data_IF_386647186633
#
_entry.id   IF_386647186633
#
_cell.length_a   1.000
_cell.length_b   1.000
_cell.length_c   1.000
_cell.angle_alpha   90.00
_cell.angle_beta   90.00
_cell.angle_gamma   90.00
#
_symmetry.space_group_name_H-M   'P 1'
#
loop_
_entity.id
_entity.type
_entity.pdbx_description
1 polymer ?
#
# COMPACT_ATOMS: atom_id res chain seq x y z
N UNK A 1 -13.01 39.06 3.98
CA UNK A 1 -12.66 38.19 5.15
C UNK A 1 -12.12 36.70 4.28
N UNK A 2 -10.99 36.87 3.56
CA UNK A 2 -9.91 35.87 3.10
C UNK A 2 -10.16 34.54 3.82
N UNK A 3 -10.71 33.72 2.98
CA UNK A 3 -10.47 32.08 3.30
C UNK A 3 -8.84 31.50 3.24
N UNK A 4 -8.18 31.61 3.76
CA UNK A 4 -6.87 31.35 3.55
C UNK A 4 -7.32 29.25 3.06
N UNK A 5 -7.49 29.44 2.04
CA UNK A 5 -7.14 27.93 1.66
C UNK A 5 -5.52 27.93 1.90
N UNK A 6 -5.84 26.49 3.04
CA UNK A 6 -4.41 25.79 3.52
C UNK A 6 -4.05 25.08 2.33
N UNK A 7 -3.55 25.24 1.67
CA UNK A 7 -2.41 24.95 0.11
C UNK A 7 -2.02 23.54 1.05
N UNK A 8 -2.22 22.59 1.22
CA UNK A 8 -1.60 21.40 1.71
C UNK A 8 -0.54 21.01 0.80
N UNK A 9 0.72 21.38 1.39
CA UNK A 9 2.00 21.26 0.95
C UNK A 9 2.45 20.27 0.58
N UNK A 10 3.05 19.63 -0.85
CA UNK A 10 3.27 18.58 -1.31
C UNK A 10 4.69 18.37 -0.65
N UNK A 11 4.54 16.78 -0.34
CA UNK A 11 5.65 16.23 0.75
C UNK A 11 6.59 16.18 -0.43
N UNK A 12 8.23 16.12 -0.55
CA UNK A 12 9.23 15.76 -1.06
C UNK A 12 10.20 14.74 -0.51
N UNK A 13 10.03 13.40 -1.06
CA UNK A 13 10.71 12.32 -0.77
C UNK A 13 11.44 11.62 -2.17
N UNK A 14 12.24 10.41 -1.64
CA UNK A 14 13.11 9.32 -2.38
C UNK A 14 11.98 8.06 -2.43
N UNK A 15 11.47 8.07 -3.99
CA UNK A 15 11.66 6.53 -4.25
C UNK A 15 12.21 5.64 -5.49
N UNK A 16 11.78 4.73 -5.55
CA UNK A 16 12.70 3.89 -6.49
C UNK A 16 11.57 3.66 -7.92
N UNK A 17 11.51 4.14 -8.66
CA UNK A 17 10.56 4.48 -9.91
C UNK A 17 11.02 3.82 -11.08
N UNK A 18 10.00 2.66 -11.55
CA UNK A 18 10.25 2.04 -12.45
C UNK A 18 9.74 2.64 -13.83
N UNK A 19 10.64 2.81 -14.86
CA UNK A 19 9.96 3.97 -15.78
C UNK A 19 9.96 2.90 -17.19
N UNK A 20 11.00 1.99 -17.21
CA UNK A 20 10.65 0.97 -18.41
C UNK A 20 10.91 -0.74 -18.01
N UNK A 21 9.86 -1.49 -18.69
CA UNK A 21 9.85 -2.59 -18.31
C UNK A 21 11.79 -3.34 -18.49
N UNK A 22 11.73 -4.36 -17.65
CA UNK A 22 13.08 -5.18 -17.56
C UNK A 22 13.89 -4.51 -17.13
N UNK A 23 14.21 -2.85 -16.92
CA UNK A 23 15.14 -2.19 -16.71
C UNK A 23 15.53 -1.85 -15.38
N UNK A 24 16.56 -2.07 -14.92
CA UNK A 24 16.83 -1.01 -13.45
C UNK A 24 15.73 -0.13 -13.16
N UNK A 25 15.55 -0.19 -11.64
CA UNK A 25 14.57 1.10 -11.39
C UNK A 25 15.82 2.53 -10.85
N UNK A 26 15.45 3.63 -10.86
CA UNK A 26 16.01 4.51 -10.52
C UNK A 26 15.37 5.13 -9.20
N UNK A 27 16.37 6.16 -8.51
CA UNK A 27 15.66 6.49 -7.25
C UNK A 27 15.56 8.06 -7.50
N UNK A 28 14.58 8.48 -7.41
CA UNK A 28 14.25 9.61 -7.66
C UNK A 28 13.41 10.65 -6.22
N UNK A 29 13.45 11.64 -6.40
CA UNK A 29 13.17 12.77 -5.78
C UNK A 29 11.48 12.98 -6.14
N UNK A 30 10.49 12.84 -5.43
CA UNK A 30 9.15 12.87 -5.87
C UNK A 30 8.28 13.64 -4.95
N UNK A 31 6.87 13.69 -5.47
CA UNK A 31 6.00 14.58 -4.47
C UNK A 31 4.99 13.83 -4.42
N UNK A 32 4.59 13.53 -3.10
CA UNK A 32 3.69 13.01 -2.40
C UNK A 32 1.89 13.67 -2.32
N UNK A 33 1.20 13.73 -2.30
CA UNK A 33 -0.07 14.23 -2.22
C UNK A 33 -0.39 14.33 -0.55
N UNK A 34 -0.78 15.30 0.09
CA UNK A 34 -1.29 14.77 1.12
C UNK A 34 -3.00 14.02 0.98
N UNK A 35 -3.09 13.15 2.23
CA UNK A 35 -4.18 12.25 2.29
C UNK A 35 -5.40 12.91 2.22
N UNK A 36 -6.63 12.23 1.06
CA UNK A 36 -7.98 12.62 1.00
C UNK A 36 -8.53 12.51 2.95
N UNK A 37 -9.82 12.32 2.73
CA UNK A 37 -10.25 12.51 3.40
C UNK A 37 -10.57 10.82 4.22
N UNK A 38 -10.41 9.41 3.84
CA UNK A 38 -10.34 8.62 4.20
C UNK A 38 -8.91 7.31 3.82
N UNK A 39 -8.24 8.55 3.88
CA UNK A 39 -6.67 8.10 3.70
C UNK A 39 -5.48 8.72 4.58
N UNK A 40 -4.82 7.57 4.56
CA UNK A 40 -3.27 7.96 5.76
C UNK A 40 -2.13 8.18 5.04
N UNK A 41 -1.47 8.82 5.56
CA UNK A 41 -0.09 8.87 5.31
C UNK A 41 1.20 8.45 6.08
N UNK A 42 1.97 7.27 5.33
CA UNK A 42 2.39 5.93 6.17
C UNK A 42 4.31 6.57 6.37
N UNK A 43 4.76 7.00 7.20
CA UNK A 43 6.19 6.55 7.10
C UNK A 43 6.85 5.09 6.56
N UNK A 44 7.11 4.73 5.47
CA UNK A 44 8.05 3.63 5.60
C UNK A 44 8.83 3.14 6.53
N UNK A 45 9.30 1.87 6.59
CA UNK A 45 10.00 1.36 7.72
C UNK A 45 11.05 0.09 7.30
N UNK A 46 9.87 -0.55 6.56
CA UNK A 46 10.15 -1.76 5.93
C UNK A 46 8.90 -2.18 4.79
N UNK A 47 9.93 -2.63 3.93
CA UNK A 47 8.98 -2.95 2.43
C UNK A 47 9.79 -4.35 2.26
N UNK A 48 9.27 -5.36 2.05
CA UNK A 48 9.63 -6.19 1.43
C UNK A 48 9.68 -6.86 0.03
N UNK A 49 9.91 -6.99 -0.95
CA UNK A 49 9.90 -7.39 -2.33
C UNK A 49 9.58 -8.65 -2.65
N UNK A 50 7.82 -8.71 -3.38
CA UNK A 50 7.19 -10.10 -3.72
C UNK A 50 7.63 -9.87 -4.89
N UNK A 51 7.55 -11.47 -5.41
CA UNK A 51 7.65 -11.99 -6.98
C UNK A 51 6.71 -10.98 -7.58
N UNK A 52 5.57 -10.45 -7.55
CA UNK A 52 4.65 -9.60 -7.78
C UNK A 52 4.83 -8.50 -8.28
N UNK A 53 5.91 -7.59 -7.26
CA UNK A 53 6.34 -6.76 -7.94
C UNK A 53 7.35 -6.61 -9.36
N UNK A 54 8.14 -7.99 -9.46
CA UNK A 54 9.10 -8.12 -10.15
C UNK A 54 8.64 -8.42 -11.37
N UNK A 55 7.16 -9.49 -11.56
CA UNK A 55 6.26 -9.85 -12.64
C UNK A 55 5.74 -8.48 -13.15
N UNK A 56 5.66 -7.27 -12.50
CA UNK A 56 5.00 -6.27 -13.30
C UNK A 56 5.73 -5.60 -13.76
N UNK A 57 7.14 -5.53 -13.11
CA UNK A 57 8.42 -4.57 -13.43
C UNK A 57 9.22 -5.05 -14.55
N UNK A 58 8.95 -6.30 -15.13
CA UNK A 58 9.66 -6.90 -15.72
C UNK A 58 8.20 -6.95 -17.53
N UNK A 59 6.93 -6.66 -17.02
CA UNK A 59 6.21 -6.23 -17.57
C UNK A 59 5.28 -7.52 -18.05
N UNK A 60 5.28 -8.92 -17.69
CA UNK A 60 5.19 -10.07 -17.72
C UNK A 60 3.39 -9.93 -17.55
N UNK A 61 3.18 -9.17 -16.55
CA UNK A 61 1.59 -9.14 -16.45
C UNK A 61 1.08 -7.97 -17.06
N UNK A 62 1.67 -7.66 -17.70
CA UNK A 62 1.19 -5.87 -18.24
C UNK A 62 1.46 -4.81 -16.97
N UNK A 63 0.53 -3.82 -17.81
CA UNK A 63 0.10 -2.62 -16.59
C UNK A 63 0.97 -1.17 -17.87
N UNK A 64 1.26 -0.02 -16.62
CA UNK A 64 1.52 1.07 -17.55
C UNK A 64 2.49 1.35 -16.21
N UNK A 65 3.84 2.22 -17.17
CA UNK A 65 4.67 2.79 -16.21
C UNK A 65 4.72 4.44 -16.68
N UNK A 66 5.56 5.41 -16.07
CA UNK A 66 6.38 4.94 -14.73
C UNK A 66 5.38 4.71 -13.96
N UNK A 67 5.83 3.70 -12.79
CA UNK A 67 5.24 3.47 -11.51
C UNK A 67 6.46 3.04 -10.50
N UNK A 68 5.75 3.18 -9.15
CA UNK A 68 6.55 2.96 -7.89
C UNK A 68 5.77 1.87 -7.20
N UNK A 69 6.82 1.00 -7.38
CA UNK A 69 5.84 -0.82 -6.68
C UNK A 69 6.10 -0.80 -5.42
N UNK A 70 6.17 -1.98 -4.84
CA UNK A 70 6.15 -2.32 -3.53
C UNK A 70 4.53 -1.96 -2.63
N UNK A 71 4.52 -3.34 -2.08
CA UNK A 71 2.90 -3.57 -1.24
C UNK A 71 3.28 -4.52 -0.06
N UNK A 72 4.15 -5.06 0.30
CA UNK A 72 4.45 -5.47 1.38
C UNK A 72 5.48 -4.99 2.59
N UNK A 73 4.49 -3.67 2.87
CA UNK A 73 4.95 -2.48 4.10
C UNK A 73 4.39 -2.78 5.50
N UNK A 74 5.54 -1.85 6.05
CA UNK A 74 5.25 -1.71 7.68
C UNK A 74 5.89 -0.48 7.86
N UNK A 75 5.14 0.54 8.43
CA UNK A 75 5.61 1.78 9.19
C UNK A 75 4.56 2.38 10.15
N UNK A 76 4.97 3.79 10.00
CA UNK A 76 4.25 4.90 11.56
C UNK A 76 3.32 5.36 10.73
N UNK A 77 2.15 5.78 11.05
CA UNK A 77 1.39 6.49 10.79
C UNK A 77 2.06 8.37 10.60
N UNK A 78 1.75 9.10 9.70
CA UNK A 78 2.56 10.59 9.98
C UNK A 78 1.32 11.40 10.25
N UNK A 79 0.00 11.17 9.11
CA UNK A 79 -1.31 12.18 9.04
C UNK A 79 -2.35 10.92 8.63
N UNK A 80 -3.38 11.85 9.32
CA UNK A 80 -4.87 10.82 8.62
C UNK A 80 -5.50 11.78 8.18
N UNK A 81 -6.47 11.49 7.45
CA UNK A 81 -7.35 12.22 6.60
C UNK A 81 -8.60 12.46 7.70
N UNK A 82 -9.47 13.63 7.50
CA UNK A 82 -10.72 13.93 8.37
C UNK A 82 -11.77 12.75 8.75
N UNK A 83 -11.85 11.87 7.79
CA UNK A 83 -12.69 10.63 7.88
C UNK A 83 -12.21 9.42 8.78
N UNK A 84 -10.68 9.56 9.10
CA UNK A 84 -10.20 8.56 9.72
C UNK A 84 -10.39 8.30 10.98
N UNK A 85 -10.96 7.39 11.46
CA UNK A 85 -11.27 6.99 13.09
C UNK A 85 -10.51 6.18 13.57
N UNK A 86 -10.02 5.23 13.01
CA UNK A 86 -9.59 3.82 13.27
C UNK A 86 -8.16 3.78 13.58
N UNK A 87 -7.10 5.15 13.23
CA UNK A 87 -5.89 5.11 13.76
C UNK A 87 -5.49 6.68 14.03
N UNK A 88 -4.57 6.93 14.45
CA UNK A 88 -3.80 7.91 15.47
C UNK A 88 -2.30 8.00 14.38
N UNK A 89 -1.52 9.39 14.73
CA UNK A 89 -0.77 9.77 14.26
C UNK A 89 0.45 8.76 15.05
N UNK A 90 1.56 8.29 14.71
CA UNK A 90 2.64 7.53 15.28
C UNK A 90 1.85 6.25 15.34
N UNK A 91 1.01 5.41 15.19
CA UNK A 91 0.60 3.90 15.54
C UNK A 91 1.29 3.52 14.43
N UNK A 92 1.88 2.26 14.78
CA UNK A 92 2.82 1.44 13.69
C UNK A 92 1.61 0.65 13.62
N UNK A 93 1.95 0.09 11.93
CA UNK A 93 1.04 -0.03 11.21
C UNK A 93 1.90 -1.29 10.26
N UNK A 94 1.03 -2.20 9.83
CA UNK A 94 1.04 -3.09 8.21
C UNK A 94 0.58 -1.79 7.16
N UNK A 95 0.92 -1.94 5.62
CA UNK A 95 -0.02 -1.59 4.40
C UNK A 95 -0.03 -2.30 3.80
N UNK A 96 -1.14 -3.06 3.29
CA UNK A 96 -1.52 -4.21 2.22
C UNK A 96 -1.66 -3.35 0.59
N UNK A 97 -1.85 -4.30 -0.06
CA UNK A 97 -2.75 -4.16 -1.32
C UNK A 97 -4.00 -4.38 -1.22
N UNK A 98 -4.62 -4.58 -0.21
CA UNK A 98 -6.12 -4.99 -0.30
C UNK A 98 -6.79 -3.45 0.19
N UNK A 99 -7.70 -3.45 -0.85
CA UNK A 99 -8.51 -2.02 0.03
C UNK A 99 -10.34 -2.48 -0.27
N UNK A 100 -10.79 -2.35 0.86
CA UNK A 100 -12.06 -2.54 0.64
C UNK A 100 -13.03 -1.34 1.63
N UNK A 101 -14.58 -1.45 1.36
CA UNK A 101 -15.17 -0.49 1.83
C UNK A 101 -15.91 -0.41 2.57
N UNK A 102 -16.51 -1.71 3.19
CA UNK A 102 -16.89 -1.97 4.41
C UNK A 102 -18.22 -2.26 4.04
N UNK A 103 -18.96 -2.21 2.83
CA UNK A 103 -20.26 -1.72 3.04
C UNK A 103 -21.35 -2.28 1.72
N UNK A 104 -20.27 -2.75 0.24
CA UNK A 104 -20.42 -3.53 -0.74
C UNK A 104 -21.13 -4.99 -0.14
N UNK A 105 -22.02 -5.73 -1.73
CA UNK A 105 -22.32 -6.75 -0.83
C UNK A 105 -20.95 -7.96 -0.47
N UNK A 106 -20.18 -8.05 -1.00
CA UNK A 106 -18.37 -8.34 -0.98
C UNK A 106 -18.38 -8.27 0.65
N UNK A 107 -18.05 -6.87 1.00
CA UNK A 107 -17.69 -6.65 2.44
C UNK A 107 -18.77 -6.93 3.73
N UNK A 108 -19.91 -6.94 3.35
CA UNK A 108 -21.18 -7.08 4.08
C UNK A 108 -21.21 -8.82 4.27
N UNK A 109 -20.51 -9.37 2.83
CA UNK A 109 -20.87 -11.34 3.12
C UNK A 109 -19.92 -11.94 3.57
N UNK A 110 -18.73 -10.75 4.12
CA UNK A 110 -17.11 -11.52 4.75
C UNK A 110 -16.24 -11.71 3.67
N UNK A 111 -15.94 -11.13 3.02
CA UNK A 111 -15.34 -11.53 1.22
C UNK A 111 -14.50 -10.18 1.22
N UNK A 112 -14.19 -9.66 1.96
CA UNK A 112 -13.76 -8.20 1.77
C UNK A 112 -12.35 -7.80 0.94
N UNK A 113 -11.85 -9.23 0.50
CA UNK A 113 -10.62 -8.85 -0.65
C UNK A 113 -11.58 -8.78 -1.94
N UNK A 114 -12.60 -8.88 -2.26
CA UNK A 114 -13.43 -8.79 -3.82
C UNK A 114 -14.27 -7.62 -3.71
N UNK A 115 -14.21 -7.14 -2.45
CA UNK A 115 -14.41 -5.63 -3.16
C UNK A 115 -14.25 -5.03 -4.41
N UNK A 116 -15.52 -4.49 -5.13
CA UNK A 116 -15.52 -3.77 -5.94
C UNK A 116 -16.10 -2.38 -5.79
N UNK A 117 -15.86 -1.69 -5.07
CA UNK A 117 -16.09 -0.89 -4.81
C UNK A 117 -14.91 0.38 -5.18
N UNK A 118 -15.44 1.53 -5.75
CA UNK A 118 -14.58 2.80 -6.64
C UNK A 118 -13.75 3.56 -5.50
N UNK A 119 -12.38 3.85 -5.04
CA UNK A 119 -11.59 4.45 -4.75
C UNK A 119 -11.29 5.82 -5.42
N UNK A 120 -11.09 6.81 -5.01
CA UNK A 120 -10.44 8.21 -5.88
C UNK A 120 -8.72 7.85 -6.07
N UNK A 121 -8.28 6.86 -5.17
CA UNK A 121 -6.81 6.37 -5.27
C UNK A 121 -6.43 5.92 -6.56
N UNK A 122 -7.93 5.16 -7.20
CA UNK A 122 -7.65 4.64 -8.44
C UNK A 122 -7.87 5.28 -9.93
N UNK A 123 -8.59 6.67 -9.81
CA UNK A 123 -8.56 7.61 -10.65
C UNK A 123 -6.99 8.77 -10.60
N UNK A 124 -6.79 8.59 -9.17
CA UNK A 124 -5.63 9.79 -9.22
C UNK A 124 -4.70 9.52 -8.39
N UNK A 125 -3.36 8.97 -8.77
CA UNK A 125 -2.07 8.70 -7.82
C UNK A 125 -1.65 10.12 -7.06
N UNK A 126 -1.44 9.53 -6.25
CA UNK A 126 -1.12 11.03 -5.18
C UNK A 126 0.24 10.85 -5.56
N UNK A 127 1.33 10.09 -6.25
CA UNK A 127 2.42 10.07 -6.59
C UNK A 127 2.78 10.97 -7.83
N UNK A 128 4.01 11.86 -7.80
CA UNK A 128 4.11 13.09 -9.08
C UNK A 128 5.86 12.63 -9.04
N UNK A 129 6.47 13.18 -9.93
CA UNK A 129 7.49 13.76 -10.13
C UNK A 129 7.55 15.40 -9.72
N UNK A 130 8.78 15.68 -9.53
CA UNK A 130 8.85 17.17 -9.25
C UNK A 130 8.69 18.14 -10.66
N UNK A 131 9.34 17.83 -11.91
CA UNK A 131 7.68 18.40 -13.04
C UNK A 131 6.67 18.18 -13.03
N UNK A 132 5.95 17.34 -12.08
CA UNK A 132 4.48 17.05 -12.41
C UNK A 132 3.82 16.28 -12.96
N UNK A 133 4.97 14.78 -13.83
CA UNK A 133 4.30 13.96 -14.05
C UNK A 133 3.77 12.91 -13.39
N UNK A 134 2.68 12.47 -13.21
CA UNK A 134 2.34 11.26 -12.76
C UNK A 134 2.95 9.85 -12.80
N UNK A 135 3.53 9.80 -11.75
CA UNK A 135 3.77 8.25 -11.29
C UNK A 135 2.96 7.35 -10.74
N UNK A 136 2.54 6.08 -11.06
CA UNK A 136 1.57 4.97 -10.64
C UNK A 136 1.89 4.60 -9.34
N UNK A 137 0.63 4.45 -8.51
CA UNK A 137 0.72 3.09 -7.49
C UNK A 137 0.55 2.34 -7.45
N UNK A 138 1.87 1.37 -7.88
CA UNK A 138 2.00 -0.15 -8.66
C UNK A 138 1.41 -0.82 -7.21
N UNK A 139 0.71 -1.87 -7.90
CA UNK A 139 -0.03 -2.69 -6.93
C UNK A 139 -0.66 -2.18 -5.64
N UNK A 140 -1.41 -0.79 -6.14
CA UNK A 140 -2.38 -0.08 -4.87
C UNK A 140 -1.68 0.59 -3.73
N UNK A 141 -0.08 0.06 -3.98
CA UNK A 141 0.78 0.99 -2.14
C UNK A 141 1.73 1.75 -2.98
N UNK A 142 2.75 1.53 -3.45
CA UNK A 142 4.16 2.34 -4.08
C UNK A 142 4.62 2.40 -3.28
N UNK A 143 4.87 1.15 -2.09
CA UNK A 143 5.77 1.41 -0.91
C UNK A 143 7.38 1.09 -1.15
N UNK A 144 7.88 1.18 -1.95
CA UNK A 144 9.10 1.28 -2.48
C UNK A 144 9.69 2.78 -2.30
N UNK A 145 9.02 3.77 -1.66
CA UNK A 145 9.14 5.25 -1.36
C UNK A 145 9.24 5.42 0.01
N UNK A 146 10.21 6.53 0.57
CA UNK A 146 9.98 6.98 1.92
C UNK A 146 8.84 7.07 2.59
N UNK A 147 7.59 7.32 2.24
CA UNK A 147 6.49 7.17 2.58
C UNK A 147 5.66 7.07 1.68
N UNK A 148 4.13 6.37 1.72
CA UNK A 148 2.83 6.27 0.95
C UNK A 148 1.55 7.16 1.42
N UNK A 149 0.94 7.61 0.78
CA UNK A 149 -0.65 7.62 0.95
C UNK A 149 -1.39 6.41 0.30
N UNK A 150 -2.31 5.93 1.12
CA UNK A 150 -3.23 4.60 1.02
C UNK A 150 -4.35 4.51 1.63
N UNK A 151 -5.58 3.97 1.24
CA UNK A 151 -6.89 4.23 1.94
C UNK A 151 -6.92 3.25 3.23
N UNK A 152 -7.32 3.83 4.43
CA UNK A 152 -7.23 3.52 5.39
C UNK A 152 -7.63 1.93 5.51
N UNK A 153 -8.10 1.48 4.88
CA UNK A 153 -8.36 0.18 4.77
C UNK A 153 -7.48 -0.98 4.44
N UNK A 154 -6.18 -0.07 3.98
CA UNK A 154 -4.81 -1.12 3.52
C UNK A 154 -4.04 -1.22 5.16
N UNK A 155 -4.22 -0.76 5.71
CA UNK A 155 -3.70 -0.56 7.06
C UNK A 155 -4.30 -1.32 7.98
N UNK A 156 -3.27 -2.14 8.85
CA UNK A 156 -3.67 -2.55 9.98
C UNK A 156 -2.68 -2.83 11.43
N UNK A 157 -3.27 -2.65 12.65
CA UNK A 157 -2.47 -2.38 13.83
C UNK A 157 -1.56 -3.33 13.92
N UNK A 158 -0.13 -3.03 14.15
CA UNK A 158 0.90 -4.24 14.79
C UNK A 158 1.34 -3.96 16.29
N UNK A 159 1.59 -4.61 16.79
CA UNK A 159 2.12 -4.67 18.39
C UNK A 159 3.18 -3.68 18.33
N UNK A 160 3.48 -2.56 19.45
CA UNK A 160 4.28 -1.54 19.50
C UNK A 160 5.95 -2.65 19.48
N UNK A 161 5.86 -3.59 19.97
CA UNK A 161 7.21 -4.64 19.85
C UNK A 161 7.87 -5.47 19.16
N UNK A 162 6.91 -5.22 17.82
CA UNK A 162 6.91 -6.21 16.86
C UNK A 162 7.95 -5.46 15.75
N UNK A 163 9.47 -6.05 15.31
CA UNK A 163 9.86 -5.35 14.08
C UNK A 163 9.51 -5.11 13.44
N UNK A 164 9.64 -3.86 12.42
CA UNK A 164 8.79 -3.40 11.68
C UNK A 164 9.34 -4.28 9.84
N UNK A 165 10.81 -4.92 10.06
CA UNK A 165 10.98 -5.91 8.65
C UNK A 165 10.20 -6.94 8.94
N UNK A 166 10.06 -7.51 9.87
CA UNK A 166 9.46 -9.02 10.27
C UNK A 166 7.32 -8.79 9.75
N UNK A 167 7.40 -7.36 10.37
CA UNK A 167 6.29 -6.71 10.22
C UNK A 167 5.52 -6.90 8.44
N UNK A 168 6.23 -6.34 7.96
CA UNK A 168 5.96 -5.89 6.54
C UNK A 168 5.71 -7.30 5.80
N UNK A 169 6.40 -8.38 6.06
CA UNK A 169 5.82 -9.86 5.74
C UNK A 169 4.44 -10.20 5.55
N UNK A 170 3.77 -9.86 7.13
CA UNK A 170 2.43 -10.18 7.50
C UNK A 170 1.43 -9.60 5.97
N UNK A 171 1.64 -8.24 5.36
CA UNK A 171 1.08 -7.49 4.18
C UNK A 171 0.74 -8.68 3.04
N UNK A 172 1.32 -8.91 2.87
CA UNK A 172 1.27 -10.46 1.91
C UNK A 172 1.80 -11.70 1.36
N UNK A 173 3.12 -11.88 2.25
CA UNK A 173 3.50 -13.14 2.06
C UNK A 173 3.30 -14.23 3.27
N UNK A 174 2.79 -13.52 4.64
CA UNK A 174 2.73 -15.05 5.27
C UNK A 174 1.00 -15.11 4.98
N UNK A 175 -0.40 -13.75 4.64
CA UNK A 175 -1.44 -13.78 4.67
C UNK A 175 -1.90 -14.99 3.69
N UNK A 176 -0.86 -14.40 2.46
CA UNK A 176 -0.94 -15.63 1.41
C UNK A 176 -0.93 -16.95 1.65
N UNK A 177 0.42 -17.47 2.07
CA UNK A 177 0.71 -18.75 2.48
C UNK A 177 0.04 -19.20 3.71
N UNK A 178 -0.56 -18.66 4.73
CA UNK A 178 -1.15 -18.75 5.66
C UNK A 178 -2.95 -19.48 4.93
N UNK A 179 -3.68 -18.46 4.08
CA UNK A 179 -4.83 -18.81 3.52
C UNK A 179 -4.67 -19.61 2.72
N UNK A 180 -3.59 -19.72 2.09
CA UNK A 180 -3.45 -21.26 1.14
C UNK A 180 -3.26 -22.27 2.10
N UNK A 181 -2.90 -22.52 3.13
CA UNK A 181 -2.75 -23.70 4.49
C UNK A 181 -3.91 -23.76 4.95
N UNK A 182 -4.45 -22.53 5.65
CA UNK A 182 -6.27 -22.57 5.97
C UNK A 182 -7.18 -22.78 5.27
N UNK A 183 -7.48 -21.55 4.13
CA UNK A 183 -8.43 -21.97 3.51
C UNK A 183 -8.91 -22.94 2.38
N UNK A 184 -7.37 -22.37 1.23
CA UNK A 184 -7.56 -23.63 -0.23
C UNK A 184 -7.42 -25.03 0.59
N UNK A 185 -5.96 -25.12 0.97
CA UNK A 185 -6.10 -26.70 1.27
C UNK A 185 -6.76 -27.56 2.53
N UNK A 186 -7.29 -26.13 3.28
CA UNK A 186 -8.53 -26.58 4.34
C UNK A 186 -7.28 -27.96 5.36
N UNK A 187 -6.24 -27.73 5.70
CA UNK A 187 -5.39 -28.75 6.13
C UNK A 187 -5.77 -28.68 7.83
N UNK A 188 -5.75 -30.00 8.45
CA UNK A 188 -5.91 -29.88 9.55
C UNK A 188 -4.76 -30.21 10.75
N UNK A 189 -4.65 -29.91 11.80
CA UNK A 189 -3.72 -29.45 12.58
C UNK A 189 -3.10 -30.85 12.86
N UNK A 190 -1.65 -30.79 12.56
CA UNK A 190 -0.80 -32.33 12.59
C UNK A 190 -0.57 -33.23 11.52
N UNK A 191 -1.02 -32.60 10.57
CA UNK A 191 -1.29 -33.19 8.81
C UNK A 191 -0.43 -32.50 8.61
N UNK A 192 0.99 -33.56 7.52
CA UNK A 192 1.72 -33.24 7.17
C UNK A 192 1.70 -32.75 5.43
N UNK A 193 2.54 -32.01 5.32
CA UNK A 193 2.50 -31.08 3.83
C UNK A 193 4.03 -31.19 2.97
N UNK A 194 4.09 -31.78 1.76
CA UNK A 194 4.91 -31.42 1.06
C UNK A 194 5.24 -29.98 -0.06
N UNK A 195 6.10 -29.67 0.08
CA UNK A 195 6.46 -28.27 -0.93
C UNK A 195 7.05 -28.34 -2.01
#
# INVERSE_FOLDING_TARGET
>A
LETFSLQHAKHFMKAAVCREFGKPWTIEDIQLAPPGPREIRVKIKACAICHSDISYADGIWGGELPAVFGHEASGTILETGNEVAEFSIGDPVIVTLLRHCGSCFFCSSGEAPLCDSHFPLYDQSPISTLGGETLLQGLRTGAFAEEVVVDVSQAASIPENMPFDSASLLSCGVITGAGAVINTAAMQPGSNAVV
#
